data_IF_789888696263
#
_entry.id   IF_789888696263
#
_cell.length_a   1.000
_cell.length_b   1.000
_cell.length_c   1.000
_cell.angle_alpha   90.00
_cell.angle_beta   90.00
_cell.angle_gamma   90.00
#
_symmetry.space_group_name_H-M   'P 1'
#
loop_
_entity.id
_entity.type
_entity.pdbx_description
1 polymer ?
#
# COMPACT_ATOMS: atom_id res chain seq x y z
N UNK A 1 -9.63 -24.44 14.72
CA UNK A 1 -9.88 -23.14 14.93
C UNK A 1 -9.25 -22.37 14.41
N UNK A 2 -9.58 -21.65 13.16
CA UNK A 2 -8.45 -20.23 13.22
C UNK A 2 -8.22 -18.77 13.59
N UNK A 3 -7.40 -18.17 14.29
CA UNK A 3 -7.25 -17.62 14.86
C UNK A 3 -6.97 -15.92 13.60
N UNK A 4 -8.11 -15.46 13.71
CA UNK A 4 -7.84 -14.11 13.20
C UNK A 4 -7.62 -12.39 13.91
N UNK A 5 -7.01 -12.23 13.62
CA UNK A 5 -6.75 -10.58 14.10
C UNK A 5 -6.89 -9.52 13.87
N UNK A 6 -7.93 -8.65 14.43
CA UNK A 6 -8.16 -7.36 13.31
C UNK A 6 -7.75 -6.11 13.82
N UNK A 7 -7.61 -5.34 13.11
CA UNK A 7 -7.20 -4.15 13.46
C UNK A 7 -7.58 -2.92 12.64
N UNK A 8 -8.06 -2.10 13.68
CA UNK A 8 -8.84 -0.98 13.40
C UNK A 8 -9.48 -0.32 14.27
N UNK A 9 -9.13 1.07 14.18
CA UNK A 9 -9.07 2.45 15.45
C UNK A 9 -10.50 2.84 15.26
N UNK A 10 -11.37 2.18 14.84
CA UNK A 10 -13.01 2.75 14.86
C UNK A 10 -13.60 1.53 15.59
N UNK A 11 -13.83 1.61 16.85
CA UNK A 11 -14.14 0.33 17.96
C UNK A 11 -15.50 -0.46 17.40
N UNK A 12 -16.34 0.33 16.46
CA UNK A 12 -18.02 0.23 16.41
C UNK A 12 -17.84 -0.62 15.36
N UNK A 13 -16.83 -0.61 14.25
CA UNK A 13 -16.61 -1.36 13.12
C UNK A 13 -15.43 -2.31 13.49
N UNK A 14 -14.60 -2.28 14.40
CA UNK A 14 -13.84 -3.71 14.82
C UNK A 14 -14.53 -4.54 15.81
N UNK A 15 -15.66 -4.16 16.25
CA UNK A 15 -17.05 -4.99 17.49
C UNK A 15 -17.77 -5.60 15.95
N UNK A 16 -18.23 -4.94 15.28
CA UNK A 16 -18.88 -5.73 14.23
C UNK A 16 -18.79 -6.44 13.38
N UNK A 17 -17.15 -6.52 13.05
CA UNK A 17 -16.37 -7.30 12.48
C UNK A 17 -15.75 -8.45 13.22
N UNK A 18 -15.67 -8.59 14.08
CA UNK A 18 -15.19 -9.30 15.08
C UNK A 18 -16.54 -10.48 15.32
N UNK A 19 -17.62 -9.86 15.78
CA UNK A 19 -19.02 -10.19 15.78
C UNK A 19 -19.23 -11.30 14.80
N UNK A 20 -19.36 -10.33 14.24
CA UNK A 20 -19.56 -11.36 12.22
C UNK A 20 -19.16 -12.54 12.15
N UNK A 21 -17.51 -12.53 12.11
CA UNK A 21 -16.72 -13.51 11.88
C UNK A 21 -16.71 -14.51 12.86
N UNK A 22 -16.99 -14.22 14.47
CA UNK A 22 -17.10 -15.07 15.98
C UNK A 22 -18.30 -15.94 15.68
N UNK A 23 -19.51 -15.19 14.63
CA UNK A 23 -21.10 -16.11 14.49
C UNK A 23 -20.25 -17.23 13.31
N UNK A 24 -19.11 -17.41 12.92
CA UNK A 24 -18.87 -17.99 11.79
C UNK A 24 -18.04 -19.30 12.21
N UNK A 25 -18.63 -20.39 11.90
CA UNK A 25 -18.23 -21.46 13.15
C UNK A 25 -16.35 -21.88 12.58
N UNK A 26 -15.90 -22.41 13.47
CA UNK A 26 -14.23 -22.23 13.28
C UNK A 26 -13.33 -21.32 13.24
N UNK A 27 -13.60 -19.66 13.81
CA UNK A 27 -13.16 -18.25 13.86
C UNK A 27 -13.24 -18.48 15.16
N UNK A 28 -11.68 -17.75 15.07
CA UNK A 28 -11.36 -17.18 16.66
C UNK A 28 -10.93 -15.49 16.22
N UNK A 29 -11.85 -14.79 16.74
CA UNK A 29 -11.51 -13.40 16.21
C UNK A 29 -11.16 -12.53 17.75
N UNK A 30 -9.39 -11.87 17.43
CA UNK A 30 -9.37 -10.90 18.66
C UNK A 30 -9.18 -9.86 17.45
N UNK A 31 -9.63 -8.73 18.25
CA UNK A 31 -9.59 -7.15 18.14
C UNK A 31 -8.66 -6.24 18.46
N UNK A 32 -8.47 -5.48 17.33
CA UNK A 32 -6.91 -3.92 18.48
C UNK A 32 -7.70 -3.43 18.15
N UNK A 33 -7.55 -2.11 18.32
CA UNK A 33 -7.89 -0.95 18.21
C UNK A 33 -6.01 0.05 18.04
N UNK A 34 -5.06 -0.78 18.52
CA UNK A 34 -3.52 0.21 18.47
C UNK A 34 -3.05 -1.25 18.17
N UNK A 35 -2.02 -0.49 16.84
CA UNK A 35 -0.80 -1.26 16.49
C UNK A 35 0.20 -2.22 17.60
N UNK A 36 0.63 -1.90 18.35
CA UNK A 36 1.30 -1.73 19.96
C UNK A 36 0.65 -2.88 20.12
N UNK A 37 -0.59 -3.39 20.45
CA UNK A 37 -1.07 -4.18 21.32
C UNK A 37 -1.16 -5.30 20.23
N UNK A 38 -1.71 -5.42 18.99
CA UNK A 38 -1.94 -6.03 17.83
C UNK A 38 0.10 -6.57 17.72
N UNK A 39 0.85 -5.93 17.60
CA UNK A 39 2.46 -6.76 17.20
C UNK A 39 2.20 -7.65 18.77
N UNK A 40 2.30 -7.26 19.91
CA UNK A 40 2.60 -8.38 21.37
C UNK A 40 2.01 -9.23 21.28
N UNK A 41 0.25 -9.29 20.63
CA UNK A 41 -0.29 -10.37 20.28
C UNK A 41 0.35 -10.99 19.57
N UNK A 42 0.64 -11.16 18.07
CA UNK A 42 1.19 -11.48 16.77
C UNK A 42 2.31 -12.28 17.20
N UNK A 43 3.18 -11.65 18.34
CA UNK A 43 4.34 -12.28 19.01
C UNK A 43 4.09 -13.76 19.96
N UNK A 44 3.21 -13.58 20.71
CA UNK A 44 3.15 -14.63 21.71
C UNK A 44 1.93 -15.94 21.30
N UNK A 45 0.89 -15.34 19.73
CA UNK A 45 0.03 -16.46 19.74
C UNK A 45 -0.04 -16.48 17.78
N UNK A 46 0.21 -17.51 17.14
CA UNK A 46 0.21 -17.64 15.94
C UNK A 46 -0.93 -17.58 15.54
N UNK A 47 -0.97 -16.50 14.42
CA UNK A 47 -2.28 -15.82 13.66
C UNK A 47 -2.85 -16.92 13.01
N UNK A 48 -3.41 -17.29 11.88
CA UNK A 48 -3.84 -17.51 11.15
C UNK A 48 -3.88 -16.28 9.62
N UNK A 49 -4.49 -15.46 10.25
CA UNK A 49 -4.95 -14.22 9.35
C UNK A 49 -4.48 -13.08 10.11
N UNK A 50 -4.37 -11.80 9.62
CA UNK A 50 -4.42 -10.58 9.93
C UNK A 50 -5.51 -9.86 9.04
N UNK A 51 -6.66 -9.05 9.33
CA UNK A 51 -7.49 -8.01 8.66
C UNK A 51 -6.88 -6.82 9.45
N UNK A 52 -6.77 -5.68 8.71
CA UNK A 52 -6.07 -4.45 8.91
C UNK A 52 -6.70 -3.39 8.17
N UNK A 53 -7.42 -2.08 8.88
CA UNK A 53 -7.70 -1.35 8.36
C UNK A 53 -7.03 -0.45 7.45
N UNK A 54 -7.06 0.67 6.63
CA UNK A 54 -5.75 0.72 6.01
C UNK A 54 -6.29 2.41 6.39
N UNK A 55 -6.64 3.33 7.25
CA UNK A 55 -6.97 3.98 7.12
C UNK A 55 -7.07 4.58 9.35
N UNK A 56 -5.75 4.24 9.65
CA UNK A 56 -5.41 4.24 11.05
C UNK A 56 -5.28 5.68 11.42
N UNK A 57 -6.03 5.96 12.36
CA UNK A 57 -5.83 7.54 12.70
C UNK A 57 -3.82 7.98 12.84
N UNK A 58 -3.30 7.41 13.79
CA UNK A 58 -2.13 7.41 13.54
C UNK A 58 -0.79 7.17 13.03
N UNK A 59 -1.17 5.77 11.99
CA UNK A 59 -0.34 5.63 11.06
C UNK A 59 -0.80 5.20 9.87
N UNK A 60 -0.08 5.04 8.72
CA UNK A 60 -0.79 4.31 6.92
C UNK A 60 -0.57 2.78 7.26
N UNK A 61 -1.79 2.37 6.60
CA UNK A 61 -1.92 1.08 6.52
C UNK A 61 -0.68 0.19 6.07
N UNK A 62 -0.71 0.77 5.02
CA UNK A 62 0.92 -0.14 3.66
C UNK A 62 2.02 0.31 5.06
N UNK A 63 2.35 1.20 5.69
CA UNK A 63 3.75 1.12 6.32
C UNK A 63 3.44 0.14 7.52
N UNK A 64 2.36 -0.04 8.66
CA UNK A 64 1.65 -0.95 9.37
C UNK A 64 2.05 -2.21 8.65
N UNK A 65 1.36 -2.88 7.66
CA UNK A 65 1.57 -3.65 6.52
C UNK A 65 3.39 -4.08 6.27
N UNK A 66 4.32 -3.23 6.11
CA UNK A 66 5.59 -3.57 5.86
C UNK A 66 6.12 -4.05 6.86
N UNK A 67 5.68 -2.86 8.33
CA UNK A 67 6.53 -3.53 9.55
C UNK A 67 6.02 -4.76 10.17
N UNK A 68 4.57 -5.09 10.04
CA UNK A 68 3.68 -6.69 10.47
C UNK A 68 4.70 -7.53 9.61
N UNK A 69 4.96 -7.27 8.67
CA UNK A 69 5.42 -8.14 7.39
C UNK A 69 7.15 -8.52 7.33
N UNK A 70 7.82 -7.62 7.96
CA UNK A 70 9.20 -7.64 8.98
C UNK A 70 9.21 -8.71 9.85
N UNK A 71 8.61 -8.22 10.60
CA UNK A 71 8.08 -9.28 11.79
C UNK A 71 8.03 -10.26 11.91
N UNK A 72 6.84 -10.54 10.85
CA UNK A 72 6.03 -12.28 10.99
C UNK A 72 5.66 -11.99 9.24
N UNK A 73 7.13 -12.83 8.65
CA UNK A 73 6.70 -12.81 7.32
C UNK A 73 5.71 -13.75 6.89
N UNK A 74 5.75 -14.53 7.13
CA UNK A 74 4.51 -15.68 7.02
C UNK A 74 3.11 -15.51 7.33
N UNK A 75 2.71 -14.60 7.89
CA UNK A 75 0.89 -14.24 8.43
C UNK A 75 0.56 -13.46 7.45
N UNK A 76 -0.75 -13.96 6.60
CA UNK A 76 -1.29 -13.36 5.56
C UNK A 76 -1.80 -12.15 6.51
N UNK A 77 -1.98 -11.40 5.40
CA UNK A 77 -2.63 -9.91 5.50
C UNK A 77 -3.06 -9.23 5.02
N UNK A 78 -4.72 -8.61 5.03
CA UNK A 78 -5.66 -8.69 4.34
C UNK A 78 -6.04 -7.46 4.62
N UNK A 79 -5.99 -6.22 3.45
CA UNK A 79 -6.96 -5.04 3.80
C UNK A 79 -8.17 -4.69 4.28
N UNK A 80 -9.12 -4.07 5.03
CA UNK A 80 -9.84 -3.42 5.28
C UNK A 80 -10.10 -2.37 4.43
N UNK A 81 -11.20 -1.70 3.86
CA UNK A 81 -10.77 -0.23 3.32
C UNK A 81 -12.16 0.21 2.75
N UNK A 82 -12.19 1.84 3.18
CA UNK A 82 -13.61 2.33 2.29
C UNK A 82 -13.18 2.85 0.77
N UNK A 83 -11.20 2.68 0.85
CA UNK A 83 -11.03 3.53 -0.32
C UNK A 83 -10.53 2.38 -1.70
N UNK A 84 -11.04 3.05 -2.60
CA UNK A 84 -11.48 2.39 -3.84
C UNK A 84 -10.39 3.02 -5.04
N UNK A 85 -8.86 2.87 -4.24
CA UNK A 85 -7.51 3.54 -5.09
C UNK A 85 -6.79 2.09 -5.50
N UNK A 86 -6.87 2.08 -6.67
CA UNK A 86 -5.99 1.19 -7.53
C UNK A 86 -4.29 1.47 -7.38
N UNK A 87 -3.74 2.67 -6.76
CA UNK A 87 -2.68 2.67 -6.36
C UNK A 87 -2.61 2.68 -5.25
N UNK A 88 -3.13 2.48 -3.95
CA UNK A 88 -3.22 2.32 -2.65
C UNK A 88 -3.23 0.78 -2.54
N UNK A 89 -3.79 0.00 -3.48
CA UNK A 89 -4.01 -1.63 -3.20
C UNK A 89 -3.02 -1.61 -3.57
N UNK A 90 -2.13 -0.96 -4.91
CA UNK A 90 -1.07 -1.64 -5.70
C UNK A 90 -0.13 -1.25 -4.35
N UNK A 91 0.14 -0.31 -3.68
CA UNK A 91 0.82 -0.02 -2.93
C UNK A 91 0.78 -0.95 -1.60
N UNK A 92 -0.16 -1.61 -1.20
CA UNK A 92 -0.48 -2.47 -0.41
C UNK A 92 0.37 -3.50 -0.48
N UNK A 93 0.03 -4.47 -1.42
CA UNK A 93 0.10 -5.67 -2.37
C UNK A 93 1.78 -5.89 -2.13
N UNK A 94 2.33 -4.71 -2.72
CA UNK A 94 4.08 -4.41 -2.92
C UNK A 94 4.40 -4.48 -1.42
N UNK A 95 3.45 -4.43 -0.35
CA UNK A 95 4.00 -3.77 0.89
C UNK A 95 4.21 -5.43 1.63
N UNK A 96 3.93 -6.20 0.89
CA UNK A 96 3.69 -7.44 1.30
C UNK A 96 2.50 -8.13 1.73
N UNK A 97 1.22 -7.22 1.22
CA UNK A 97 -0.40 -7.69 1.32
C UNK A 97 -0.53 -9.00 0.95
N UNK A 98 -1.42 -9.67 1.28
CA UNK A 98 -2.13 -10.64 0.47
C UNK A 98 -3.19 -10.31 0.07
N UNK A 99 -4.21 -9.33 0.36
CA UNK A 99 -5.78 -9.15 -0.53
C UNK A 99 -6.05 -7.77 0.34
N UNK A 100 -7.12 -7.12 -0.54
CA UNK A 100 -7.80 -6.24 -0.38
C UNK A 100 -9.31 -6.05 -0.44
N UNK A 101 -10.13 -5.89 0.57
CA UNK A 101 -11.00 -6.14 0.74
C UNK A 101 -11.84 -4.86 1.33
N UNK A 102 -12.87 -4.08 0.12
CA UNK A 102 -13.83 -3.05 0.04
C UNK A 102 -14.33 -3.32 1.28
N UNK A 103 -14.74 -2.25 2.14
CA UNK A 103 -15.61 -2.19 3.49
C UNK A 103 -17.22 -2.28 2.87
N UNK A 104 -17.91 -2.02 1.73
CA UNK A 104 -19.19 -1.49 0.99
C UNK A 104 -19.33 -3.16 0.47
N UNK A 105 -18.64 -4.51 0.13
CA UNK A 105 -18.78 -5.74 -0.43
C UNK A 105 -20.01 -6.55 0.36
N UNK A 106 -20.64 -7.29 0.36
CA UNK A 106 -21.45 -8.15 0.25
C UNK A 106 -20.79 -9.07 1.59
N UNK A 107 -21.61 -9.55 2.38
CA UNK A 107 -21.28 -10.40 3.65
C UNK A 107 -20.28 -11.67 2.91
N UNK A 108 -21.22 -12.53 1.83
CA UNK A 108 -20.69 -13.39 1.48
C UNK A 108 -19.40 -13.52 -0.02
N UNK A 109 -19.00 -12.12 -0.38
CA UNK A 109 -17.85 -11.81 -0.62
C UNK A 109 -16.77 -11.48 -0.09
N UNK A 110 -16.99 -10.67 1.46
CA UNK A 110 -15.93 -10.96 2.41
C UNK A 110 -15.71 -12.05 3.05
N UNK A 111 -16.14 -13.43 3.40
CA UNK A 111 -16.33 -14.34 4.00
C UNK A 111 -15.83 -14.88 2.95
N UNK A 112 -16.08 -15.12 1.57
CA UNK A 112 -14.96 -15.47 0.52
C UNK A 112 -13.39 -15.09 0.64
N UNK A 113 -13.28 -13.80 0.60
CA UNK A 113 -11.82 -13.43 0.67
C UNK A 113 -11.41 -13.61 1.62
N UNK A 114 -12.06 -13.28 3.06
CA UNK A 114 -11.23 -14.05 4.26
C UNK A 114 -10.52 -15.78 4.41
N UNK A 115 -11.97 -16.33 3.94
CA UNK A 115 -11.50 -17.99 3.52
C UNK A 115 -10.03 -17.79 2.53
N UNK A 116 -9.72 -17.04 1.61
CA UNK A 116 -8.76 -16.97 0.69
C UNK A 116 -7.88 -16.60 1.03
N UNK A 117 -7.81 -16.10 2.22
CA UNK A 117 -6.76 -15.32 3.17
C UNK A 117 -6.43 -16.56 3.96
N UNK A 118 -7.28 -16.99 4.73
CA UNK A 118 -6.48 -18.36 5.57
C UNK A 118 -5.97 -19.17 4.64
N UNK A 119 -6.64 -19.82 3.37
CA UNK A 119 -5.80 -20.31 2.57
C UNK A 119 -4.18 -20.16 2.11
N UNK A 120 -4.53 -19.04 2.40
CA UNK A 120 -2.83 -18.06 2.27
C UNK A 120 -2.76 -18.20 0.34
N UNK A 121 -3.66 -17.97 0.00
CA UNK A 121 -4.51 -17.55 -1.35
C UNK A 121 -4.66 -16.03 -1.73
N UNK A 122 -4.47 -15.08 -3.11
CA UNK A 122 -4.77 -14.13 -3.00
C UNK A 122 -6.15 -13.31 -2.25
N UNK A 123 -6.16 -12.78 -1.72
CA UNK A 123 -8.13 -12.06 -1.24
C UNK A 123 -8.13 -10.49 -1.36
N UNK A 124 -8.52 -10.70 -2.77
CA UNK A 124 -8.70 -9.74 -3.54
C UNK A 124 -10.83 -9.39 -3.79
N UNK A 125 -11.13 -8.07 -3.10
CA UNK A 125 -13.11 -8.56 -3.79
C UNK A 125 -12.89 -7.99 -5.26
N UNK A 126 -13.64 -8.38 -5.86
CA UNK A 126 -13.76 -8.10 -7.22
C UNK A 126 -13.81 -7.09 -7.93
N UNK A 127 -14.32 -5.90 -7.04
CA UNK A 127 -14.16 -4.64 -7.14
C UNK A 127 -12.59 -3.85 -7.33
N UNK A 128 -11.97 -4.63 -5.85
CA UNK A 128 -10.48 -3.82 -5.45
C UNK A 128 -10.13 -4.69 -6.81
N UNK A 129 -9.93 -5.92 -7.53
CA UNK A 129 -9.02 -6.53 -8.11
C UNK A 129 -9.03 -6.18 -9.68
N UNK A 130 -10.64 -5.16 -10.29
CA UNK A 130 -10.75 -4.45 -11.26
C UNK A 130 -9.50 -3.15 -11.31
N UNK A 131 -9.42 -2.08 -10.42
CA UNK A 131 -9.35 -1.27 -9.86
C UNK A 131 -7.55 -1.73 -9.99
N UNK A 132 -6.83 -2.67 -9.23
CA UNK A 132 -5.76 -3.31 -9.20
C UNK A 132 -4.92 -3.13 -10.25
N UNK A 133 -5.73 -4.02 -11.48
CA UNK A 133 -5.23 -4.38 -12.78
C UNK A 133 -5.12 -3.54 -13.65
N UNK A 134 -6.23 -2.70 -12.79
CA UNK A 134 -5.67 -0.82 -13.97
C UNK A 134 -4.81 -0.29 -13.60
N UNK A 135 -4.21 -0.21 -11.69
CA UNK A 135 -3.33 0.18 -11.90
C UNK A 135 -1.89 -0.08 -12.09
N UNK A 136 -2.00 -1.87 -12.01
CA UNK A 136 -0.70 -2.76 -12.86
C UNK A 136 -0.61 -2.00 -14.21
N UNK A 137 -1.54 -2.07 -15.26
CA UNK A 137 -1.20 -1.97 -16.59
C UNK A 137 -0.92 0.00 -16.64
N UNK A 138 -1.52 0.83 -16.04
CA UNK A 138 -0.88 2.14 -15.70
C UNK A 138 0.61 2.14 -15.65
N UNK A 139 0.87 1.56 -14.25
CA UNK A 139 2.56 1.68 -13.67
C UNK A 139 3.32 0.77 -14.76
N UNK A 140 3.22 -0.76 -15.55
CA UNK A 140 3.52 -0.77 -16.28
C UNK A 140 4.14 -0.19 -17.54
N UNK A 141 2.84 0.79 -18.50
CA UNK A 141 3.49 1.61 -19.12
C UNK A 141 4.06 2.93 -18.90
N UNK A 142 4.36 3.17 -17.89
CA UNK A 142 5.08 4.29 -17.50
C UNK A 142 6.66 4.19 -17.82
N UNK A 143 7.25 5.29 -18.70
CA UNK A 143 8.81 5.19 -18.91
C UNK A 143 9.64 4.54 -17.36
N UNK A 144 10.44 3.47 -17.54
CA UNK A 144 11.48 2.99 -16.57
C UNK A 144 11.84 4.33 -16.35
N UNK A 145 12.59 4.71 -15.16
CA UNK A 145 13.73 5.60 -14.65
C UNK A 145 14.80 4.90 -14.39
N UNK A 146 16.11 5.56 -15.71
CA UNK A 146 17.44 5.74 -15.20
C UNK A 146 17.73 5.99 -13.79
N UNK A 147 18.87 5.26 -13.48
CA UNK A 147 19.53 5.86 -11.29
C UNK A 147 19.44 7.25 -11.85
N UNK A 148 20.04 8.24 -12.97
CA UNK A 148 20.13 9.31 -12.92
C UNK A 148 19.09 9.90 -12.87
N UNK A 149 18.38 9.85 -14.15
CA UNK A 149 16.66 10.57 -14.18
C UNK A 149 15.84 10.26 -12.22
N UNK A 150 15.93 9.43 -12.11
CA UNK A 150 15.97 9.02 -10.63
C UNK A 150 16.44 10.32 -9.79
N UNK A 151 17.44 10.29 -9.50
CA UNK A 151 18.20 10.90 -8.24
C UNK A 151 17.78 12.62 -9.22
N UNK A 152 17.78 12.80 -9.89
CA UNK A 152 17.31 14.13 -10.59
C UNK A 152 15.92 14.45 -10.13
N UNK A 153 14.99 13.70 -10.63
CA UNK A 153 13.60 14.00 -10.23
C UNK A 153 13.58 13.90 -8.88
N UNK A 154 13.79 12.85 -7.93
CA UNK A 154 14.13 13.23 -6.56
C UNK A 154 14.42 14.97 -6.12
N UNK A 155 15.61 15.26 -6.09
CA UNK A 155 16.06 16.41 -6.25
C UNK A 155 15.03 17.49 -6.17
N UNK A 156 14.42 17.67 -7.60
CA UNK A 156 13.54 18.21 -8.21
C UNK A 156 12.30 18.32 -7.08
N UNK A 157 11.74 17.18 -6.88
CA UNK A 157 10.20 16.62 -5.84
C UNK A 157 10.95 17.32 -4.41
N UNK A 158 12.08 17.62 -4.13
CA UNK A 158 12.49 17.94 -2.99
C UNK A 158 13.09 19.54 -2.47
N UNK A 159 12.28 20.00 -3.88
CA UNK A 159 12.68 21.34 -4.62
C UNK A 159 13.51 22.09 -5.01
N UNK A 160 14.34 21.17 -5.20
CA UNK A 160 15.99 22.05 -5.52
C UNK A 160 16.15 22.80 -6.51
N UNK A 161 16.30 23.77 -6.93
CA UNK A 161 16.79 24.49 -8.53
C UNK A 161 17.51 23.32 -9.56
N UNK A 162 17.84 23.88 -10.23
CA UNK A 162 18.89 23.61 -11.13
C UNK A 162 20.14 23.81 -10.87
N UNK A 163 20.61 25.19 -10.34
CA UNK A 163 22.03 25.19 -9.79
C UNK A 163 22.27 24.30 -8.63
N UNK A 164 21.18 23.91 -7.81
CA UNK A 164 21.32 23.31 -6.45
C UNK A 164 21.63 22.18 -7.08
N UNK A 165 20.97 21.70 -7.98
CA UNK A 165 21.12 20.25 -8.32
C UNK A 165 22.21 19.92 -8.98
N UNK A 166 22.79 20.95 -9.81
CA UNK A 166 23.85 20.68 -10.55
C UNK A 166 25.22 20.53 -9.45
N UNK A 167 25.36 21.51 -8.38
CA UNK A 167 26.14 21.25 -7.47
C UNK A 167 26.10 20.07 -6.54
N UNK A 168 24.84 19.66 -6.09
CA UNK A 168 25.02 18.68 -5.53
C UNK A 168 25.17 17.09 -6.13
N UNK A 169 24.76 17.16 -7.43
CA UNK A 169 25.78 15.98 -8.58
C UNK A 169 26.76 16.10 -8.72
N UNK A 170 27.36 17.14 -8.96
CA UNK A 170 28.76 17.33 -9.56
C UNK A 170 28.75 17.65 -11.07
N UNK A 171 27.83 18.30 -11.69
CA UNK A 171 27.18 18.44 -13.09
C UNK A 171 27.17 19.95 -13.63
N UNK A 172 27.22 20.52 -14.39
CA UNK A 172 26.85 21.71 -14.96
C UNK A 172 24.88 22.12 -15.22
N UNK A 173 24.67 23.03 -14.68
CA UNK A 173 23.41 23.65 -14.81
C UNK A 173 22.63 23.36 -16.45
N UNK A 174 23.39 23.40 -17.41
CA UNK A 174 22.92 22.98 -19.03
C UNK A 174 22.47 21.26 -19.00
N UNK A 175 23.25 20.45 -18.09
CA UNK A 175 23.20 19.35 -18.26
C UNK A 175 22.22 18.65 -17.67
N UNK A 176 21.83 19.01 -16.33
CA UNK A 176 20.45 18.80 -15.42
C UNK A 176 18.96 19.64 -15.92
N UNK A 177 19.34 20.48 -16.85
CA UNK A 177 18.34 21.04 -17.86
C UNK A 177 18.07 20.09 -18.82
N UNK A 178 19.30 19.64 -19.50
CA UNK A 178 18.86 18.73 -20.71
C UNK A 178 18.46 17.10 -20.05
N UNK A 179 18.56 16.42 -19.02
CA UNK A 179 17.85 15.39 -17.87
C UNK A 179 16.39 16.13 -17.89
N UNK A 180 16.03 17.16 -17.11
CA UNK A 180 14.80 17.64 -16.95
C UNK A 180 14.03 17.50 -18.48
N UNK A 181 14.25 18.52 -19.25
CA UNK A 181 13.47 18.61 -20.84
C UNK A 181 13.68 16.34 -21.44
N UNK A 182 14.41 16.06 -21.18
CA UNK A 182 14.89 14.36 -21.82
C UNK A 182 13.43 13.76 -20.60
N UNK A 183 13.05 14.17 -19.14
CA UNK A 183 11.90 13.66 -18.68
C UNK A 183 10.72 14.04 -18.91
N UNK A 184 10.55 15.28 -18.56
CA UNK A 184 8.90 15.53 -19.43
C UNK A 184 8.71 15.02 -20.72
N UNK A 185 9.52 15.08 -21.87
CA UNK A 185 9.36 14.25 -23.06
C UNK A 185 9.29 12.91 -22.62
N UNK A 186 9.66 12.15 -22.36
CA UNK A 186 10.46 10.56 -21.61
C UNK A 186 8.56 10.14 -21.09
N UNK A 187 8.13 10.90 -20.60
CA UNK A 187 6.72 11.30 -19.70
C UNK A 187 5.50 11.75 -20.33
N UNK A 188 6.06 12.44 -21.36
CA UNK A 188 4.87 12.87 -21.73
C UNK A 188 4.31 13.31 -21.31
N UNK A 189 4.30 14.63 -20.30
CA UNK A 189 4.04 15.69 -19.78
C UNK A 189 4.63 17.11 -19.94
N UNK A 190 3.65 17.88 -19.93
CA UNK A 190 3.89 19.96 -19.81
C UNK A 190 5.18 20.13 -19.37
N UNK A 191 5.07 19.92 -17.97
CA UNK A 191 6.13 20.76 -16.88
C UNK A 191 6.76 19.73 -16.00
N UNK A 192 7.45 20.20 -14.83
CA UNK A 192 8.34 19.48 -14.28
C UNK A 192 7.10 19.44 -12.94
N UNK A 193 5.93 20.36 -12.80
CA UNK A 193 4.74 19.50 -11.23
C UNK A 193 3.83 18.89 -11.97
N UNK A 194 3.54 18.37 -13.14
CA UNK A 194 2.88 17.33 -13.73
C UNK A 194 4.05 16.15 -13.30
N UNK A 195 4.93 15.94 -13.80
CA UNK A 195 6.06 15.00 -13.57
C UNK A 195 6.38 14.75 -11.97
N UNK A 196 6.50 15.41 -10.59
CA UNK A 196 6.62 15.18 -10.01
C UNK A 196 5.30 14.55 -9.42
N UNK A 197 4.09 15.56 -9.79
CA UNK A 197 2.54 14.66 -9.33
C UNK A 197 2.58 13.40 -9.60
N UNK A 198 3.05 12.60 -10.56
CA UNK A 198 3.09 11.63 -11.54
C UNK A 198 3.81 10.57 -10.90
N UNK A 199 5.12 10.93 -10.60
CA UNK A 199 6.01 10.21 -9.77
C UNK A 199 5.84 9.61 -8.59
N UNK A 200 4.94 11.23 -7.78
CA UNK A 200 4.65 10.54 -6.07
C UNK A 200 3.39 9.82 -6.09
N UNK A 201 2.54 10.05 -7.53
CA UNK A 201 1.24 9.03 -7.47
C UNK A 201 1.48 7.96 -7.42
N UNK A 202 2.27 7.14 -8.51
CA UNK A 202 3.24 6.21 -9.03
C UNK A 202 4.24 5.59 -7.95
N UNK A 203 4.71 6.30 -7.19
CA UNK A 203 5.81 5.96 -6.05
C UNK A 203 7.52 5.76 -6.54
N UNK A 204 7.47 6.16 -7.90
CA UNK A 204 8.71 6.01 -8.92
C UNK A 204 9.93 6.57 -8.00
N UNK A 205 10.05 7.52 -7.37
CA UNK A 205 10.82 8.34 -6.98
C UNK A 205 11.72 7.03 -5.18
N UNK A 206 10.72 6.15 -5.14
CA UNK A 206 11.24 5.60 -3.93
C UNK A 206 11.33 6.11 -2.61
N UNK A 207 11.01 7.31 -2.48
CA UNK A 207 10.78 7.86 -0.86
C UNK A 207 10.07 7.04 0.03
N UNK A 208 10.61 6.63 0.72
CA UNK A 208 10.23 6.01 1.81
C UNK A 208 9.15 7.05 3.20
#
# INVERSE_FOLDING_TARGET
>A
MKIIAVLDDHPLLLEGVASFLNNQDGYLVYPFLEEIALIEFLKLTKTDLLLMDMQLLKTNGVDVCKQVRKLFPMIPIVALSNLADGNLIFQFMQAGGNGYILKDVSNEEFLGCVQLGLDGKEAICDRAKELYRGAISTISSLPRLTQREKEILTLISNGLTTNQIAEQLFLSPVTVETHRRNLLTKFKVKNMIELVQLAMKHKLLGLE
#
